data_IF_148701792508
#
_entry.id   IF_148701792508
#
_cell.length_a   1.000
_cell.length_b   1.000
_cell.length_c   1.000
_cell.angle_alpha   90.00
_cell.angle_beta   90.00
_cell.angle_gamma   90.00
#
_symmetry.space_group_name_H-M   'P 1'
#
loop_
_entity.id
_entity.type
_entity.pdbx_description
1 polymer ?
#
# COMPACT_ATOMS: atom_id res chain seq x y z
N UNK A 1 4.60 -1.62 29.26
CA UNK A 1 4.06 -0.95 28.65
C UNK A 1 5.10 -0.56 27.56
N UNK A 2 4.11 -0.69 26.21
CA UNK A 2 5.17 -0.82 25.31
C UNK A 2 6.18 0.73 25.47
N UNK A 3 7.26 0.52 25.90
CA UNK A 3 8.12 1.52 25.48
C UNK A 3 8.40 1.81 23.77
N UNK A 4 7.71 2.49 23.04
CA UNK A 4 7.81 2.60 21.73
C UNK A 4 8.77 3.45 21.70
N UNK A 5 10.60 2.80 21.85
CA UNK A 5 11.24 3.04 21.19
C UNK A 5 10.95 3.27 19.63
N UNK A 6 10.52 3.81 19.32
CA UNK A 6 10.16 4.26 17.33
C UNK A 6 10.50 5.63 16.81
N UNK A 7 11.87 5.41 16.66
CA UNK A 7 12.67 6.71 15.97
C UNK A 7 12.10 7.59 15.20
N UNK A 8 11.75 8.69 14.92
CA UNK A 8 11.69 9.41 13.52
C UNK A 8 12.19 8.46 12.46
N UNK A 9 12.84 7.99 12.13
CA UNK A 9 13.35 7.56 11.16
C UNK A 9 12.90 5.76 11.10
N UNK A 10 12.54 5.41 11.78
CA UNK A 10 12.47 3.85 12.08
C UNK A 10 10.44 4.02 11.38
N UNK A 11 9.73 5.68 11.96
CA UNK A 11 8.67 5.70 10.89
C UNK A 11 8.75 6.29 9.67
N UNK A 12 9.24 7.12 9.14
CA UNK A 12 9.65 7.22 8.07
C UNK A 12 10.19 5.93 7.23
N UNK A 13 10.98 5.22 7.79
CA UNK A 13 11.19 3.77 7.10
C UNK A 13 10.44 2.99 6.81
N UNK A 14 9.64 2.61 7.88
CA UNK A 14 8.26 1.89 7.74
C UNK A 14 7.61 2.58 6.58
N UNK A 15 7.01 3.68 6.63
CA UNK A 15 6.23 4.30 5.44
C UNK A 15 6.54 4.29 4.37
N UNK A 16 7.93 4.45 3.97
CA UNK A 16 8.70 4.28 2.73
C UNK A 16 8.11 2.78 2.46
N UNK A 17 9.04 1.49 3.21
CA UNK A 17 8.46 0.55 3.02
C UNK A 17 6.77 -0.25 2.82
N UNK A 18 6.00 0.68 3.65
CA UNK A 18 4.61 0.74 3.00
C UNK A 18 4.27 0.91 1.56
N UNK A 19 4.98 2.14 1.34
CA UNK A 19 4.72 2.34 0.01
C UNK A 19 5.33 1.92 -1.25
N UNK A 20 6.36 1.40 -1.06
CA UNK A 20 6.80 0.48 -2.27
C UNK A 20 5.83 -0.91 -2.04
N UNK A 21 5.87 -1.55 -0.96
CA UNK A 21 4.91 -2.84 -0.67
C UNK A 21 3.50 -2.32 -1.63
N UNK A 22 2.92 -1.35 -1.39
CA UNK A 22 1.70 -1.05 -2.36
C UNK A 22 1.83 -1.14 -3.90
N UNK A 23 3.27 -0.55 -3.92
CA UNK A 23 3.25 0.20 -6.00
C UNK A 23 3.67 -1.70 -6.26
N UNK A 24 4.12 -2.89 -5.17
CA UNK A 24 4.38 -3.72 -5.80
C UNK A 24 3.46 -5.02 -5.90
N UNK A 25 2.73 -4.48 -5.01
CA UNK A 25 1.31 -5.34 -4.87
C UNK A 25 0.47 -4.98 -6.31
N UNK A 26 0.19 -3.61 -6.30
CA UNK A 26 -0.52 -3.05 -7.81
C UNK A 26 0.08 -4.00 -8.65
N UNK A 27 1.56 -3.60 -9.10
CA UNK A 27 1.57 -3.98 -9.85
C UNK A 27 2.12 -6.05 -10.32
N UNK A 28 1.91 -6.09 -9.14
CA UNK A 28 1.71 -7.19 -9.26
C UNK A 28 0.08 -7.69 -9.52
N UNK A 29 -1.07 -7.49 -9.32
CA UNK A 29 -2.28 -7.76 -9.71
C UNK A 29 -2.39 -7.03 -11.17
N UNK A 30 -1.92 -6.11 -11.55
CA UNK A 30 -2.09 -5.44 -12.81
C UNK A 30 -1.39 -6.75 -14.16
N UNK A 31 -0.17 -7.50 -13.44
CA UNK A 31 0.29 -8.66 -14.30
C UNK A 31 -0.51 -9.48 -14.37
N UNK A 32 -1.04 -10.21 -13.15
CA UNK A 32 -2.00 -11.04 -13.03
C UNK A 32 -3.50 -10.85 -14.22
N UNK A 33 -4.00 -9.88 -13.61
CA UNK A 33 -5.15 -9.20 -14.33
C UNK A 33 -4.78 -9.45 -16.20
N UNK A 34 -3.44 -8.58 -16.36
CA UNK A 34 -3.10 -9.13 -18.34
C UNK A 34 -3.03 -10.44 -18.43
N UNK A 35 -2.09 -11.50 -17.77
CA UNK A 35 -2.45 -13.01 -18.13
C UNK A 35 -3.56 -13.45 -18.16
N UNK A 36 -4.83 -13.20 -17.29
CA UNK A 36 -6.08 -13.70 -16.96
C UNK A 36 -6.56 -13.09 -18.31
N UNK A 37 -6.50 -11.55 -19.03
CA UNK A 37 -7.52 -11.11 -19.89
C UNK A 37 -7.03 -11.98 -21.28
N UNK A 38 -5.55 -11.85 -21.07
CA UNK A 38 -4.78 -12.80 -22.34
C UNK A 38 -5.21 -14.43 -22.24
N UNK A 39 -5.15 -15.44 -21.42
CA UNK A 39 -5.85 -16.43 -21.45
C UNK A 39 -7.08 -16.47 -22.03
N UNK A 40 -8.32 -15.61 -21.26
CA UNK A 40 -9.52 -15.48 -21.65
C UNK A 40 -9.71 -15.40 -23.32
N UNK A 41 -8.61 -14.60 -23.87
CA UNK A 41 -8.77 -13.88 -25.03
C UNK A 41 -8.16 -14.72 -26.22
N UNK A 42 -7.06 -15.44 -25.58
CA UNK A 42 -6.63 -16.84 -26.75
C UNK A 42 -7.30 -17.68 -26.72
N UNK A 43 -8.64 -18.30 -25.78
CA UNK A 43 -9.72 -19.56 -26.59
C UNK A 43 -9.27 -20.16 -25.51
N UNK A 44 -9.19 -20.11 -24.23
CA UNK A 44 -9.38 -20.51 -22.89
C UNK A 44 -10.65 -20.79 -22.70
N UNK A 45 -12.02 -20.90 -23.49
CA UNK A 45 -13.17 -20.60 -23.73
C UNK A 45 -13.75 -21.96 -23.77
N UNK A 46 -15.11 -22.67 -22.75
CA UNK A 46 -16.02 -22.98 -22.99
C UNK A 46 -17.28 -21.71 -22.67
N UNK A 47 -18.04 -21.33 -23.51
CA UNK A 47 -18.70 -20.33 -23.64
C UNK A 47 -19.15 -19.23 -22.37
N UNK A 48 -19.48 -20.04 -20.98
CA UNK A 48 -19.82 -19.89 -19.68
C UNK A 48 -19.08 -19.59 -18.44
N UNK A 49 -18.07 -20.50 -18.54
CA UNK A 49 -17.32 -20.59 -17.57
C UNK A 49 -16.36 -19.22 -17.57
N UNK A 50 -15.53 -19.11 -18.95
CA UNK A 50 -14.50 -17.84 -19.28
C UNK A 50 -15.09 -16.53 -18.59
N UNK A 51 -16.21 -16.73 -19.10
CA UNK A 51 -17.29 -14.88 -18.78
C UNK A 51 -17.04 -14.83 -17.14
N UNK A 52 -17.56 -15.75 -16.63
CA UNK A 52 -17.69 -15.52 -15.35
C UNK A 52 -16.55 -15.95 -14.57
N UNK A 53 -15.42 -16.44 -15.41
CA UNK A 53 -13.94 -16.43 -14.23
C UNK A 53 -12.99 -15.09 -14.88
N UNK A 54 -13.65 -14.51 -15.57
CA UNK A 54 -13.40 -13.10 -16.41
C UNK A 54 -13.73 -12.10 -15.30
N UNK A 55 -15.29 -12.10 -14.85
CA UNK A 55 -15.99 -11.50 -14.31
C UNK A 55 -15.57 -11.30 -12.42
N UNK A 56 -14.81 -12.70 -12.29
CA UNK A 56 -14.84 -12.94 -10.98
C UNK A 56 -13.39 -12.01 -10.52
N UNK A 57 -12.51 -12.25 -11.75
CA UNK A 57 -11.32 -12.16 -11.39
C UNK A 57 -10.95 -10.12 -11.48
N UNK A 58 -11.65 -9.52 -12.13
CA UNK A 58 -11.84 -8.26 -12.18
C UNK A 58 -12.35 -7.72 -10.93
N UNK A 59 -13.84 -8.20 -10.52
CA UNK A 59 -14.09 -8.00 -9.29
C UNK A 59 -12.75 -8.05 -8.07
N UNK A 60 -12.26 -9.45 -8.13
CA UNK A 60 -11.05 -9.81 -7.10
C UNK A 60 -9.80 -8.59 -7.68
N UNK A 61 -9.47 -7.80 -8.58
CA UNK A 61 -8.52 -7.43 -9.04
C UNK A 61 -8.66 -5.96 -8.17
N UNK A 62 -10.08 -5.18 -8.28
CA UNK A 62 -10.44 -4.15 -7.73
C UNK A 62 -10.99 -3.80 -6.26
N UNK A 63 -11.22 -5.30 -6.19
CA UNK A 63 -11.49 -5.38 -4.69
C UNK A 63 -9.88 -5.20 -3.45
N UNK A 64 -8.83 -5.87 -4.34
CA UNK A 64 -7.62 -6.00 -3.80
C UNK A 64 -7.08 -4.57 -4.04
N UNK A 65 -7.36 -3.84 -5.00
CA UNK A 65 -6.75 -2.79 -5.07
C UNK A 65 -7.22 -1.69 -4.07
N UNK A 66 -8.41 -1.54 -4.00
CA UNK A 66 -8.99 -0.89 -2.60
C UNK A 66 -8.63 -1.01 -1.69
N UNK A 67 -8.20 -2.26 -1.27
CA UNK A 67 -8.11 -2.77 0.16
C UNK A 67 -6.22 -2.01 0.06
N UNK A 68 -5.78 -2.66 -0.96
CA UNK A 68 -4.10 -2.30 -1.35
C UNK A 68 -3.84 -0.43 -1.12
N UNK A 69 -4.84 0.34 -1.50
CA UNK A 69 -5.19 1.85 -1.50
C UNK A 69 -5.45 2.23 0.08
N UNK A 70 -5.58 1.08 0.97
CA UNK A 70 -5.47 1.13 2.45
C UNK A 70 -3.93 1.74 3.35
N UNK A 71 -3.09 0.89 2.54
CA UNK A 71 -1.69 0.94 2.93
C UNK A 71 -1.15 2.74 2.50
N UNK A 72 -1.84 3.06 1.45
CA UNK A 72 -1.59 4.41 1.34
C UNK A 72 -1.65 5.39 2.69
N UNK A 73 -3.21 5.14 3.29
CA UNK A 73 -3.02 5.75 4.07
C UNK A 73 -2.64 5.61 5.70
N UNK A 74 -2.23 4.51 5.89
CA UNK A 74 -1.51 3.98 6.59
C UNK A 74 0.34 4.34 6.71
N UNK A 75 0.81 4.93 5.22
CA UNK A 75 2.15 5.24 5.32
C UNK A 75 1.93 6.64 5.30
N UNK A 76 1.16 7.65 4.79
CA UNK A 76 1.20 8.59 4.71
C UNK A 76 0.88 9.37 6.79
N UNK A 77 -0.19 8.31 7.35
CA UNK A 77 -0.11 8.45 9.06
C UNK A 77 1.47 8.62 9.64
N UNK A 78 2.09 7.23 9.00
CA UNK A 78 3.68 7.48 9.93
C UNK A 78 4.44 8.65 9.43
N UNK A 79 4.08 8.80 7.99
CA UNK A 79 4.84 10.68 7.59
C UNK A 79 4.26 11.30 8.42
N UNK A 80 3.60 11.87 8.77
CA UNK A 80 2.71 12.97 9.31
C UNK A 80 3.20 12.62 10.66
N UNK A 81 2.84 11.58 11.38
CA UNK A 81 3.57 11.39 13.16
C UNK A 81 5.32 11.79 13.03
N UNK A 82 5.54 11.18 12.05
CA UNK A 82 7.13 11.63 12.17
C UNK A 82 7.78 13.20 12.17
N UNK A 83 6.99 13.92 11.34
CA UNK A 83 7.18 14.84 11.13
C UNK A 83 6.22 15.95 11.85
N UNK A 84 5.09 15.62 12.75
CA UNK A 84 4.58 16.74 14.04
C UNK A 84 5.95 16.22 15.11
N UNK A 85 6.14 14.98 15.16
CA UNK A 85 6.97 14.97 16.72
C UNK A 85 8.46 15.61 16.47
N UNK A 86 9.00 15.67 14.99
CA UNK A 86 10.35 16.01 14.86
C UNK A 86 10.05 17.69 15.08
N UNK A 87 9.26 18.22 14.29
CA UNK A 87 8.88 19.62 15.07
C UNK A 87 8.80 20.06 16.52
N UNK A 88 8.10 19.30 17.18
CA UNK A 88 7.80 19.26 18.92
C UNK A 88 9.66 19.36 19.08
N UNK A 89 10.34 18.33 18.67
CA UNK A 89 11.49 17.97 19.38
C UNK A 89 12.53 19.54 19.03
N UNK A 90 12.54 19.52 18.07
CA UNK A 90 12.85 21.29 17.27
C UNK A 90 12.90 22.55 18.40
N UNK A 91 11.21 22.47 18.54
CA UNK A 91 10.82 23.90 19.27
C UNK A 91 11.18 23.45 20.96
N UNK A 92 11.45 22.10 21.45
CA UNK A 92 11.51 21.64 22.71
C UNK A 92 12.93 22.47 22.73
N UNK A 93 13.84 21.42 22.14
CA UNK A 93 15.29 21.77 21.99
C UNK A 93 15.75 23.49 21.66
N UNK A 94 14.90 24.15 21.42
CA UNK A 94 14.94 25.72 21.29
C UNK A 94 14.64 26.67 22.63
N UNK A 95 13.88 26.29 23.02
CA UNK A 95 13.20 26.38 24.42
C UNK A 95 14.25 26.03 25.46
N UNK A 96 14.91 25.24 25.60
CA UNK A 96 16.13 25.15 26.85
C UNK A 96 17.52 25.69 26.57
N UNK A 97 17.74 26.31 25.04
CA UNK A 97 18.77 27.11 24.35
C UNK A 97 18.37 28.36 24.45
N UNK A 98 17.45 28.94 24.83
CA UNK A 98 16.84 30.46 25.23
C UNK A 98 16.36 30.53 26.35
#
# INVERSE_FOLDING_TARGET
>A
MANLNVTYSDMTDAAGRLSSGKEDLVTKLTELQTLVNNLVGSGFVTDSASGAFQTSYDAFTQGTTLAVNGIDGMSQFLMAAADALGNIDTELGNAIRG
#
